data_IF_175139808944
#
_entry.id   IF_175139808944
#
_cell.length_a   1.000
_cell.length_b   1.000
_cell.length_c   1.000
_cell.angle_alpha   90.00
_cell.angle_beta   90.00
_cell.angle_gamma   90.00
#
_symmetry.space_group_name_H-M   'P 1'
#
loop_
_entity.id
_entity.type
_entity.pdbx_description
1 polymer ?
#
# COMPACT_ATOMS: atom_id res chain seq x y z
N UNK A 1 15.53 31.84 52.73
CA UNK A 1 14.69 30.92 51.70
C UNK A 1 14.82 30.58 50.47
N UNK A 2 16.08 30.78 50.10
CA UNK A 2 16.48 30.64 48.71
C UNK A 2 17.60 29.59 48.15
N UNK A 3 17.88 29.09 49.15
CA UNK A 3 19.34 28.37 49.19
C UNK A 3 19.04 26.82 48.74
N UNK A 4 18.03 26.43 49.08
CA UNK A 4 17.59 24.90 48.87
C UNK A 4 16.92 25.03 47.85
N UNK A 5 16.41 25.21 47.26
CA UNK A 5 15.67 25.65 45.71
C UNK A 5 16.68 25.37 44.96
N UNK A 6 17.23 26.48 44.68
CA UNK A 6 18.42 26.15 43.64
C UNK A 6 19.59 24.85 43.68
N UNK A 7 19.73 24.23 44.90
CA UNK A 7 20.52 22.85 45.26
C UNK A 7 19.79 21.97 44.75
N UNK A 8 18.26 21.83 44.71
CA UNK A 8 17.26 21.22 44.10
C UNK A 8 17.18 20.94 42.34
N UNK A 9 16.88 22.45 42.04
CA UNK A 9 17.40 22.26 40.54
C UNK A 9 18.43 21.99 39.88
N UNK A 10 19.70 21.97 40.67
CA UNK A 10 20.84 21.57 40.15
C UNK A 10 21.07 20.16 40.00
N UNK A 11 20.50 19.44 41.36
CA UNK A 11 20.67 17.94 41.27
C UNK A 11 19.81 17.42 40.10
N UNK A 12 18.62 18.00 40.07
CA UNK A 12 17.88 17.78 38.38
C UNK A 12 18.56 17.89 37.18
N UNK A 13 19.31 18.40 37.14
CA UNK A 13 20.24 18.63 35.51
C UNK A 13 21.68 17.64 36.02
N UNK A 14 21.48 17.52 36.69
CA UNK A 14 22.97 16.58 36.64
C UNK A 14 22.33 15.03 36.74
N UNK A 15 21.26 14.51 37.30
CA UNK A 15 20.34 13.67 36.76
C UNK A 15 20.09 13.52 35.55
N UNK A 16 19.96 14.53 34.87
CA UNK A 16 18.98 14.15 33.55
C UNK A 16 20.42 14.48 32.32
N UNK A 17 21.75 15.38 32.83
CA UNK A 17 22.97 15.05 32.27
C UNK A 17 23.57 13.65 32.37
N UNK A 18 23.69 12.92 33.14
CA UNK A 18 23.96 11.81 33.76
C UNK A 18 23.41 10.47 33.01
N UNK A 19 21.91 10.99 32.62
CA UNK A 19 20.73 9.77 31.80
C UNK A 19 21.02 10.23 30.83
N UNK A 20 21.24 11.49 29.81
CA UNK A 20 21.69 11.47 28.61
C UNK A 20 23.35 10.82 27.95
N UNK A 21 24.31 11.20 29.09
CA UNK A 21 25.90 10.34 28.76
C UNK A 21 25.51 8.97 29.17
N UNK A 22 24.58 8.29 29.72
CA UNK A 22 24.69 7.37 30.18
C UNK A 22 24.32 6.08 28.85
N UNK A 23 23.07 6.78 28.15
CA UNK A 23 22.39 6.78 27.01
C UNK A 23 23.10 7.03 25.45
N UNK A 24 23.83 7.60 25.62
CA UNK A 24 25.03 7.76 24.82
C UNK A 24 26.13 6.74 24.88
N UNK A 25 26.69 6.23 25.92
CA UNK A 25 27.63 5.53 26.37
C UNK A 25 26.81 4.15 26.15
N UNK A 26 25.53 3.59 26.37
CA UNK A 26 24.96 2.28 25.79
C UNK A 26 24.76 2.32 24.65
N UNK A 27 24.87 3.50 23.16
CA UNK A 27 24.71 3.39 22.30
C UNK A 27 26.15 3.51 21.36
N UNK A 28 27.33 3.28 21.99
CA UNK A 28 28.50 2.31 21.39
C UNK A 28 28.45 0.82 21.34
N UNK A 29 28.49 0.14 20.83
CA UNK A 29 28.35 -1.16 20.48
C UNK A 29 28.57 -1.37 19.25
N UNK A 30 30.35 -1.82 19.05
CA UNK A 30 30.77 -2.50 17.78
C UNK A 30 30.98 -1.63 16.91
N UNK A 31 32.06 -0.98 15.82
CA UNK A 31 32.61 -0.46 15.47
C UNK A 31 33.40 -1.45 14.47
N UNK A 32 33.42 -2.11 14.20
CA UNK A 32 34.62 -3.30 12.93
C UNK A 32 33.30 -3.22 11.64
N UNK A 33 34.67 -3.33 10.45
CA UNK A 33 34.74 -3.43 9.37
C UNK A 33 33.24 -3.24 8.67
N UNK A 34 33.59 -2.39 7.42
CA UNK A 34 32.72 -2.29 6.29
C UNK A 34 32.38 -3.14 5.67
N UNK A 35 31.60 -4.25 5.82
CA UNK A 35 31.34 -5.02 4.82
C UNK A 35 30.11 -3.77 3.66
N UNK A 36 30.38 -4.04 3.00
CA UNK A 36 28.81 -3.73 1.62
C UNK A 36 27.57 -4.31 1.61
N UNK A 37 26.86 -3.50 1.70
CA UNK A 37 25.91 -4.32 2.90
C UNK A 37 24.83 -5.08 1.38
N UNK A 38 24.72 -5.76 1.37
CA UNK A 38 23.69 -6.95 0.54
C UNK A 38 22.28 -6.54 1.76
N UNK A 39 21.40 -5.52 1.34
CA UNK A 39 20.08 -5.37 2.09
C UNK A 39 20.02 -6.27 3.15
N UNK A 40 19.95 -5.87 4.39
CA UNK A 40 19.65 -6.66 5.06
C UNK A 40 17.80 -7.13 5.00
N UNK A 41 18.11 -8.74 4.89
CA UNK A 41 16.70 -9.19 5.19
C UNK A 41 15.82 -8.65 6.34
N UNK A 42 14.55 -8.12 5.63
CA UNK A 42 13.51 -7.29 7.03
C UNK A 42 13.79 -8.69 7.52
N UNK A 43 13.72 -8.67 8.70
CA UNK A 43 13.19 -9.64 10.22
C UNK A 43 11.65 -9.48 10.40
N UNK A 44 10.68 -9.94 10.10
CA UNK A 44 9.29 -9.98 10.08
C UNK A 44 9.27 -11.45 10.97
N UNK A 45 8.40 -11.30 11.90
CA UNK A 45 8.03 -12.34 12.73
C UNK A 45 6.71 -13.08 11.89
N UNK A 46 7.07 -14.43 11.69
CA UNK A 46 5.55 -15.19 11.30
C UNK A 46 4.61 -15.43 12.45
N UNK A 47 3.61 -14.96 12.25
CA UNK A 47 2.44 -15.90 13.38
C UNK A 47 1.52 -16.69 12.59
N UNK A 48 1.62 -17.69 13.50
CA UNK A 48 0.47 -18.47 12.91
C UNK A 48 -0.91 -17.60 12.77
N UNK A 49 -1.66 -18.39 11.54
CA UNK A 49 -2.78 -17.58 10.93
C UNK A 49 -3.97 -18.53 10.49
N UNK A 50 -3.87 -19.84 10.43
CA UNK A 50 -5.28 -21.00 10.07
C UNK A 50 -4.17 -21.99 9.90
N UNK A 51 -4.61 -23.12 10.13
CA UNK A 51 -4.38 -24.98 9.92
C UNK A 51 -3.05 -25.30 10.01
N UNK A 52 -2.75 -26.88 9.90
CA UNK A 52 -1.60 -27.26 10.60
C UNK A 52 -1.15 -28.28 9.35
N UNK A 53 -1.02 -27.91 8.27
CA UNK A 53 -0.79 -28.70 7.09
C UNK A 53 0.98 -28.05 7.02
N UNK A 54 1.48 -28.92 6.20
CA UNK A 54 2.66 -28.87 5.93
C UNK A 54 3.40 -27.67 4.90
N UNK A 55 2.48 -27.51 4.34
CA UNK A 55 2.35 -26.49 2.69
C UNK A 55 2.44 -24.93 3.44
N UNK A 56 2.59 -24.14 3.25
CA UNK A 56 3.23 -22.77 3.63
C UNK A 56 2.87 -21.92 3.17
N UNK A 57 1.74 -21.13 3.25
CA UNK A 57 1.28 -20.32 2.55
C UNK A 57 1.38 -18.62 3.36
N UNK A 58 1.91 -17.75 3.08
CA UNK A 58 1.15 -16.53 3.75
C UNK A 58 0.48 -15.64 3.25
N UNK A 59 -0.27 -15.14 4.18
CA UNK A 59 -1.62 -13.66 3.81
C UNK A 59 -0.82 -12.73 3.72
N UNK A 60 -1.13 -11.68 2.61
CA UNK A 60 -0.45 -10.51 2.83
C UNK A 60 -1.73 -9.39 2.64
N UNK A 61 -1.91 -8.44 3.35
CA UNK A 61 -2.96 -7.73 3.37
C UNK A 61 -2.50 -6.23 2.21
N UNK A 62 -3.31 -5.62 1.11
CA UNK A 62 -3.42 -4.68 0.44
C UNK A 62 -4.50 -3.86 0.85
N UNK A 63 -4.52 -3.07 2.18
CA UNK A 63 -5.53 -2.33 2.57
C UNK A 63 -5.40 -0.73 3.01
N UNK A 64 -5.64 0.23 1.87
CA UNK A 64 -6.22 1.13 2.24
C UNK A 64 -5.73 1.76 0.72
N UNK A 65 -5.08 3.47 0.73
CA UNK A 65 -4.59 3.95 -0.22
C UNK A 65 -3.06 3.42 -0.67
N UNK A 66 -3.09 2.57 -1.93
CA UNK A 66 -1.53 2.36 -2.59
C UNK A 66 -0.47 4.10 -2.71
N UNK A 67 0.33 4.57 -1.92
CA UNK A 67 1.37 5.24 -1.76
C UNK A 67 2.57 5.43 -0.57
N UNK A 68 3.52 5.09 -0.87
CA UNK A 68 4.63 5.83 -0.20
C UNK A 68 4.20 6.46 0.68
N UNK A 69 4.94 7.22 1.93
CA UNK A 69 4.58 7.92 3.20
C UNK A 69 6.17 8.68 3.08
N UNK A 70 6.17 9.83 2.78
CA UNK A 70 7.37 10.40 3.25
C UNK A 70 7.58 11.05 4.23
N UNK A 71 6.88 10.29 5.45
CA UNK A 71 6.82 11.72 6.63
C UNK A 71 8.08 10.88 7.54
N UNK A 72 8.91 12.14 7.28
CA UNK A 72 10.32 12.46 8.49
C UNK A 72 9.69 12.64 9.81
N UNK A 73 8.37 12.09 10.48
CA UNK A 73 7.51 12.44 11.77
C UNK A 73 8.11 12.02 12.78
N UNK A 74 9.15 12.34 13.65
CA UNK A 74 10.00 11.75 14.84
C UNK A 74 8.74 11.04 15.69
N UNK A 75 7.53 12.11 15.36
CA UNK A 75 6.35 11.63 16.61
C UNK A 75 5.34 10.90 16.28
N UNK A 76 5.59 10.41 15.11
CA UNK A 76 4.03 9.67 14.73
C UNK A 76 4.82 8.65 13.18
N UNK A 77 5.62 8.02 13.51
CA UNK A 77 6.26 7.31 11.90
C UNK A 77 4.95 6.58 11.57
N UNK A 78 4.21 7.11 10.33
CA UNK A 78 3.41 6.30 9.11
C UNK A 78 3.87 5.23 8.51
N UNK A 79 3.58 3.69 8.91
CA UNK A 79 4.93 2.84 8.55
C UNK A 79 4.08 2.98 6.47
N UNK A 80 5.19 3.30 5.98
CA UNK A 80 5.19 3.06 4.80
C UNK A 80 4.85 1.59 4.23
N UNK A 81 3.22 1.62 3.18
CA UNK A 81 2.53 0.72 3.16
C UNK A 81 3.07 -0.02 2.01
N UNK A 82 3.61 0.82 1.46
CA UNK A 82 4.24 -0.14 -0.14
C UNK A 82 5.64 -0.63 0.35
N UNK A 83 6.38 -0.20 0.99
CA UNK A 83 7.51 -0.78 1.87
C UNK A 83 7.52 -2.26 2.24
N UNK A 84 6.54 -1.78 3.30
CA UNK A 84 5.95 -2.69 4.05
C UNK A 84 5.45 -4.38 2.98
N UNK A 85 4.45 -4.24 1.96
CA UNK A 85 4.19 -5.20 1.22
C UNK A 85 5.14 -5.64 0.74
N UNK A 86 6.06 -4.95 -0.38
CA UNK A 86 7.38 -5.40 -0.85
C UNK A 86 8.18 -6.31 0.07
N UNK A 87 8.36 -5.72 1.11
CA UNK A 87 9.46 -6.55 2.29
C UNK A 87 8.83 -8.03 2.65
N UNK A 88 7.16 -7.90 2.82
CA UNK A 88 6.72 -9.59 2.90
C UNK A 88 6.77 -10.09 1.58
N UNK A 89 6.75 -9.81 0.42
CA UNK A 89 6.66 -10.33 -0.71
C UNK A 89 7.93 -10.76 -0.57
N UNK A 90 9.39 -10.16 -0.59
CA UNK A 90 10.78 -10.02 -0.40
C UNK A 90 10.95 -11.68 0.62
N UNK A 91 10.51 -11.47 1.55
CA UNK A 91 10.60 -12.51 2.60
C UNK A 91 10.34 -13.64 2.59
N UNK A 92 8.40 -13.79 1.68
CA UNK A 92 7.86 -15.09 1.17
C UNK A 92 8.84 -15.43 -0.28
N UNK A 93 9.71 -14.93 -0.74
CA UNK A 93 10.44 -15.11 -2.04
C UNK A 93 11.53 -15.84 -1.35
N UNK A 94 11.78 -15.34 -0.43
CA UNK A 94 13.66 -15.90 -0.17
C UNK A 94 13.09 -17.43 0.70
N UNK A 95 11.83 -17.49 1.07
CA UNK A 95 11.64 -18.58 2.13
C UNK A 95 11.49 -19.87 1.13
N UNK A 96 12.35 -21.11 1.40
CA UNK A 96 11.96 -21.96 0.76
C UNK A 96 10.86 -22.92 0.47
N UNK A 97 9.97 -23.16 1.80
CA UNK A 97 9.37 -23.80 2.36
C UNK A 97 7.78 -22.63 1.64
N UNK A 98 7.91 -21.13 1.26
CA UNK A 98 6.21 -20.51 0.73
C UNK A 98 6.21 -20.87 -0.66
N UNK A 99 5.15 -21.50 -0.61
CA UNK A 99 4.19 -22.24 -1.86
C UNK A 99 2.88 -21.25 -2.85
N UNK A 100 2.76 -20.35 -1.27
CA UNK A 100 1.61 -19.16 -2.17
C UNK A 100 1.46 -18.18 -1.38
N UNK A 101 1.40 -16.90 -1.90
CA UNK A 101 0.50 -15.71 -1.33
C UNK A 101 -0.62 -15.57 -1.83
N UNK A 102 -1.19 -15.74 -0.29
CA UNK A 102 -2.77 -14.91 -0.45
C UNK A 102 -2.92 -13.94 -0.43
N UNK A 103 -3.00 -12.88 -1.60
CA UNK A 103 -2.91 -11.36 -1.63
C UNK A 103 -3.91 -11.11 -1.29
N UNK A 104 -4.65 -9.91 0.05
CA UNK A 104 -5.93 -10.10 1.00
C UNK A 104 -6.13 -8.72 0.30
N UNK A 105 -7.36 -7.98 -0.69
CA UNK A 105 -7.48 -6.87 -1.11
C UNK A 105 -8.56 -5.84 -0.35
N UNK A 106 -8.19 -4.34 0.21
CA UNK A 106 -9.57 -4.20 0.24
C UNK A 106 -8.87 -2.76 0.16
N UNK A 107 -9.17 -2.38 -1.20
CA UNK A 107 -8.10 -0.74 -1.24
C UNK A 107 -8.69 -0.22 -3.06
N UNK A 108 -8.42 1.54 -2.93
CA UNK A 108 -9.47 1.61 -3.37
C UNK A 108 -8.36 2.42 -4.94
N UNK A 109 -6.99 1.65 -4.54
CA UNK A 109 -6.42 1.85 -5.75
C UNK A 109 -4.98 3.05 -5.01
N UNK A 110 -4.45 3.81 -5.68
CA UNK A 110 -3.49 4.47 -5.28
C UNK A 110 -2.53 5.50 -6.71
N UNK A 111 -1.20 5.37 -5.77
CA UNK A 111 -0.51 6.08 -7.27
C UNK A 111 0.16 5.09 -8.74
N UNK A 112 0.53 4.79 -9.60
CA UNK A 112 0.59 4.35 -10.58
C UNK A 112 1.60 3.49 -10.12
N UNK A 113 2.77 3.95 -10.04
CA UNK A 113 4.36 3.35 -9.71
C UNK A 113 4.29 2.51 -8.32
N UNK A 114 3.72 2.75 -7.27
CA UNK A 114 3.82 2.06 -5.80
C UNK A 114 2.45 0.86 -6.52
N UNK A 115 1.62 0.96 -7.28
CA UNK A 115 0.74 -0.12 -7.56
C UNK A 115 1.93 -1.18 -8.72
N UNK A 116 2.21 -0.85 -9.91
CA UNK A 116 3.25 -1.43 -10.59
C UNK A 116 4.33 -2.57 -9.98
N UNK A 117 4.96 -1.23 -8.92
CA UNK A 117 5.73 -2.28 -8.07
C UNK A 117 5.39 -3.24 -7.01
N UNK A 118 4.18 -2.98 -6.76
CA UNK A 118 3.68 -4.54 -6.36
C UNK A 118 3.38 -5.65 -6.97
N UNK A 119 2.91 -5.37 -8.27
CA UNK A 119 2.15 -6.37 -9.34
C UNK A 119 3.81 -6.99 -9.35
N UNK A 120 5.00 -6.07 -10.14
CA UNK A 120 5.81 -6.71 -10.76
C UNK A 120 6.71 -7.58 -9.73
N UNK A 121 6.67 -7.20 -8.36
CA UNK A 121 7.20 -8.14 -6.84
C UNK A 121 6.33 -9.03 -6.74
N UNK A 122 4.84 -9.31 -7.05
CA UNK A 122 4.00 -10.50 -7.15
C UNK A 122 4.00 -11.48 -8.34
N UNK A 123 4.52 -10.70 -9.57
CA UNK A 123 4.66 -11.70 -11.32
C UNK A 123 5.90 -11.85 -10.36
N UNK A 124 7.40 -11.68 -10.02
CA UNK A 124 8.20 -12.12 -9.53
C UNK A 124 8.58 -13.28 -9.08
N UNK A 125 7.54 -13.00 -7.61
CA UNK A 125 7.74 -14.11 -6.75
C UNK A 125 6.65 -15.05 -7.26
N UNK A 126 5.43 -15.34 -7.96
CA UNK A 126 4.96 -16.05 -8.57
C UNK A 126 6.05 -17.04 -10.07
N UNK A 127 6.98 -16.38 -10.70
CA UNK A 127 7.26 -16.76 -11.71
C UNK A 127 8.94 -17.45 -11.26
N UNK A 128 9.56 -16.99 -9.77
CA UNK A 128 10.45 -17.19 -9.54
C UNK A 128 10.93 -19.02 -9.17
N UNK A 129 9.86 -19.65 -9.07
CA UNK A 129 9.44 -21.38 -9.17
C UNK A 129 7.70 -21.58 -9.89
N UNK A 130 8.02 -22.83 -10.34
CA UNK A 130 6.61 -23.43 -11.17
C UNK A 130 5.47 -23.41 -10.37
N UNK A 131 5.84 -23.93 -8.96
CA UNK A 131 4.97 -24.55 -8.10
C UNK A 131 4.44 -23.30 -6.83
N UNK A 132 5.33 -22.49 -7.26
CA UNK A 132 4.39 -21.24 -6.06
C UNK A 132 2.95 -21.20 -6.93
N UNK A 133 2.33 -20.26 -6.17
CA UNK A 133 0.92 -19.43 -6.56
C UNK A 133 0.33 -18.70 -5.59
N UNK A 134 -0.21 -17.52 -7.03
CA UNK A 134 -0.59 -15.98 -6.49
C UNK A 134 -2.53 -15.95 -5.77
N UNK A 135 -2.94 -15.99 -4.80
CA UNK A 135 -4.61 -16.30 -4.71
C UNK A 135 -4.84 -14.42 -4.27
N UNK A 136 -5.81 -14.26 -4.58
CA UNK A 136 -6.90 -12.61 -4.90
C UNK A 136 -7.34 -12.89 -3.91
N UNK A 137 -7.93 -12.23 -2.72
CA UNK A 137 -9.25 -12.11 -2.21
C UNK A 137 -9.46 -11.26 -1.70
N UNK A 138 -10.28 -10.93 -2.36
CA UNK A 138 -10.86 -9.13 -2.55
C UNK A 138 -12.06 -9.27 -1.54
N UNK A 139 -12.21 -8.20 -0.46
CA UNK A 139 -13.15 -8.23 0.30
C UNK A 139 -14.19 -7.03 -0.03
N UNK A 140 -13.81 -6.06 0.53
CA UNK A 140 -14.93 -4.52 0.13
C UNK A 140 -14.70 -4.28 -1.01
N UNK A 141 -13.34 -3.58 -1.10
CA UNK A 141 -12.89 -2.79 -2.38
C UNK A 141 -11.17 -3.32 -3.37
N UNK A 142 -11.07 -4.05 -4.56
CA UNK A 142 -10.61 -4.18 -5.29
C UNK A 142 -10.13 -3.20 -6.58
N UNK A 143 -10.13 -2.16 -6.54
CA UNK A 143 -9.93 -0.94 -7.28
C UNK A 143 -8.56 -0.23 -8.07
N UNK A 144 -8.57 -0.25 -9.11
CA UNK A 144 -7.83 0.76 -9.71
C UNK A 144 -6.55 0.01 -9.47
N UNK A 145 -5.11 0.92 -9.13
CA UNK A 145 -4.44 0.32 -8.46
C UNK A 145 -3.92 -1.06 -7.97
N UNK A 146 -5.47 -1.42 -6.90
CA UNK A 146 -5.66 -2.60 -5.96
C UNK A 146 -6.15 -3.84 -7.10
N UNK A 147 -6.58 -3.60 -8.26
CA UNK A 147 -6.98 -4.07 -9.26
C UNK A 147 -5.68 -4.21 -9.84
N UNK A 148 -4.86 -3.68 -10.34
CA UNK A 148 -3.95 -3.60 -11.46
C UNK A 148 -3.03 -4.34 -10.06
N UNK A 149 -2.47 -4.49 -9.33
CA UNK A 149 -1.10 -5.40 -8.36
C UNK A 149 -2.10 -6.51 -8.53
N UNK A 150 -3.26 -7.02 -8.19
CA UNK A 150 -4.24 -8.26 -8.51
C UNK A 150 -4.40 -8.63 -9.71
N UNK A 151 -3.36 -8.20 -10.82
CA UNK A 151 -3.19 -8.70 -11.91
C UNK A 151 -1.87 -9.95 -12.43
N UNK A 152 -0.99 -10.11 -11.66
CA UNK A 152 -0.21 -10.64 -10.76
C UNK A 152 -0.83 -12.42 -10.03
N UNK A 153 -2.25 -12.37 -9.87
CA UNK A 153 -2.96 -13.56 -9.05
C UNK A 153 -3.25 -14.69 -10.08
N UNK A 154 -2.76 -15.80 -10.14
CA UNK A 154 -3.14 -16.86 -10.61
C UNK A 154 -4.85 -16.99 -10.29
N UNK A 155 -5.72 -16.48 -9.21
CA UNK A 155 -7.18 -17.04 -9.52
C UNK A 155 -7.36 -15.66 -8.65
N UNK A 156 -8.90 -15.24 -8.81
CA UNK A 156 -9.15 -13.82 -7.79
C UNK A 156 -10.54 -14.33 -7.60
N UNK A 157 -10.31 -14.22 -6.17
CA UNK A 157 -11.98 -14.61 -5.40
C UNK A 157 -12.35 -13.55 -5.19
N UNK A 158 -13.44 -13.09 -4.95
CA UNK A 158 -14.59 -11.40 -4.43
C UNK A 158 -15.51 -12.10 -3.38
N UNK A 159 -15.90 -11.26 -2.03
CA UNK A 159 -16.95 -11.29 -1.71
C UNK A 159 -18.33 -10.85 -2.30
N UNK A 160 -19.60 -11.79 -2.00
CA UNK A 160 -20.29 -10.70 -2.91
C UNK A 160 -20.87 -9.40 -3.20
N UNK A 161 -20.22 -9.23 -1.61
CA UNK A 161 -20.64 -7.22 -1.92
C UNK A 161 -19.43 -6.88 -1.83
N UNK A 162 -17.99 -7.48 -2.21
CA UNK A 162 -17.32 -6.46 -3.56
C UNK A 162 -17.31 -5.36 -4.31
N UNK A 163 -16.60 -4.46 -4.65
CA UNK A 163 -16.42 -3.91 -5.56
C UNK A 163 -15.17 -3.70 -6.36
N UNK A 164 -15.14 -4.38 -7.70
CA UNK A 164 -13.79 -4.26 -8.61
C UNK A 164 -13.75 -3.52 -9.41
N UNK A 165 -12.91 -3.08 -10.27
CA UNK A 165 -12.98 -2.73 -11.86
C UNK A 165 -12.23 -1.27 -11.37
N UNK A 166 -12.60 -0.01 -11.84
CA UNK A 166 -11.74 1.51 -11.71
C UNK A 166 -10.71 1.13 -12.63
N UNK A 167 -10.63 0.58 -14.01
CA UNK A 167 -9.94 0.31 -14.76
C UNK A 167 -9.11 1.76 -15.59
N UNK A 168 -9.15 2.46 -15.01
CA UNK A 168 -8.59 4.00 -15.05
C UNK A 168 -7.21 4.94 -14.66
N UNK A 169 -6.86 5.54 -15.17
CA UNK A 169 -5.47 6.44 -14.92
C UNK A 169 -6.87 7.67 -14.43
N UNK A 170 -6.22 8.93 -13.61
CA UNK A 170 -6.68 10.28 -13.32
C UNK A 170 -5.23 11.33 -13.05
N UNK A 171 -4.98 12.29 -13.57
CA UNK A 171 -4.85 13.25 -12.74
C UNK A 171 -5.60 14.05 -12.58
N UNK A 172 -5.52 14.45 -11.13
CA UNK A 172 -6.24 15.69 -10.77
C UNK A 172 -5.64 17.21 -9.79
N UNK A 173 -6.16 18.17 -10.36
CA UNK A 173 -5.44 19.51 -10.15
C UNK A 173 -6.45 20.35 -9.49
N UNK A 174 -6.36 21.99 -8.96
CA UNK A 174 -7.27 22.75 -8.79
C UNK A 174 -6.55 23.92 -9.50
N UNK A 175 -7.54 24.70 -10.38
CA UNK A 175 -7.08 26.02 -10.78
C UNK A 175 -7.97 26.96 -9.95
N UNK A 176 -7.02 27.94 -9.32
CA UNK A 176 -7.11 29.17 -8.17
C UNK A 176 -6.89 30.42 -8.60
N UNK A 177 -7.07 30.69 -10.31
CA UNK A 177 -6.47 31.88 -11.00
C UNK A 177 -8.12 32.83 -10.56
N UNK A 178 -9.24 32.84 -10.84
CA UNK A 178 -10.05 33.22 -10.30
C UNK A 178 -10.66 33.48 -9.22
N UNK A 179 -9.97 32.97 -7.86
CA UNK A 179 -9.52 33.29 -6.56
C UNK A 179 -8.51 34.05 -6.19
N UNK A 180 -7.14 33.99 -6.71
CA UNK A 180 -5.85 34.94 -6.64
C UNK A 180 -6.29 36.25 -7.02
N UNK A 181 -6.97 36.55 -8.43
CA UNK A 181 -7.50 37.70 -8.88
C UNK A 181 -8.51 38.11 -7.74
N UNK A 182 -9.31 37.89 -6.95
CA UNK A 182 -10.39 38.64 -6.29
C UNK A 182 -9.90 38.62 -4.99
N UNK A 183 -8.42 38.16 -4.40
CA UNK A 183 -7.96 38.57 -3.14
C UNK A 183 -6.50 39.28 -3.42
N UNK A 184 -6.33 39.84 -4.88
CA UNK A 184 -5.32 40.61 -4.80
C UNK A 184 -3.75 39.48 -4.92
N UNK A 185 -3.87 38.38 -5.00
CA UNK A 185 -2.60 37.58 -4.97
C UNK A 185 -1.95 37.42 -6.75
N UNK A 186 -1.32 37.76 -6.84
CA UNK A 186 -0.29 37.73 -8.57
C UNK A 186 0.80 36.67 -8.63
N UNK A 187 0.74 35.58 -9.26
CA UNK A 187 1.47 34.93 -8.97
C UNK A 187 3.39 35.80 -10.24
N UNK A 188 4.32 35.46 -10.09
CA UNK A 188 5.27 36.05 -10.79
C UNK A 188 6.34 34.76 -10.79
N UNK A 189 5.99 34.22 -11.49
CA UNK A 189 6.92 32.60 -12.29
C UNK A 189 7.84 33.39 -13.11
N UNK A 190 9.16 32.73 -13.06
CA UNK A 190 10.10 33.41 -13.77
C UNK A 190 11.12 31.35 -14.23
N UNK A 191 10.59 31.53 -15.42
CA UNK A 191 10.79 29.96 -15.66
C UNK A 191 11.96 29.85 -16.57
N UNK A 192 12.85 28.91 -16.86
CA UNK A 192 13.39 28.37 -17.95
C UNK A 192 13.18 27.74 -19.01
N UNK A 193 11.69 27.08 -19.04
CA UNK A 193 10.98 27.12 -20.20
C UNK A 193 9.96 26.69 -20.28
N UNK A 194 8.86 26.94 -21.32
CA UNK A 194 7.55 26.91 -21.18
C UNK A 194 6.44 26.16 -20.09
N UNK A 195 6.90 24.53 -20.65
CA UNK A 195 6.32 23.76 -19.69
C UNK A 195 6.99 23.94 -18.40
N UNK A 196 7.60 24.07 -17.48
CA UNK A 196 8.07 23.87 -15.88
C UNK A 196 7.02 24.01 -15.16
N UNK A 197 6.07 25.03 -15.81
CA UNK A 197 5.12 25.40 -14.54
C UNK A 197 3.46 24.91 -14.80
N UNK A 198 3.83 23.83 -15.95
CA UNK A 198 2.33 23.22 -15.96
C UNK A 198 1.70 22.49 -15.07
N UNK A 199 0.49 23.12 -15.42
CA UNK A 199 -0.69 23.39 -13.90
C UNK A 199 -0.50 24.32 -13.00
N UNK A 200 0.11 25.00 -13.23
CA UNK A 200 0.37 26.71 -12.43
C UNK A 200 -1.28 26.64 -11.95
N UNK A 201 -1.44 27.06 -10.52
CA UNK A 201 -3.23 26.93 -10.31
C UNK A 201 -3.49 28.75 -10.06
N UNK A 202 -2.35 29.32 -10.70
CA UNK A 202 -2.88 30.98 -10.53
C UNK A 202 -2.77 31.10 -11.84
N UNK A 203 -2.69 30.71 -12.73
CA UNK A 203 -2.37 30.88 -14.38
C UNK A 203 -3.86 30.49 -15.18
N UNK A 204 -4.16 30.96 -16.41
CA UNK A 204 -5.55 30.38 -17.13
C UNK A 204 -4.93 28.96 -17.33
N UNK A 205 -5.80 27.85 -17.52
CA UNK A 205 -5.53 26.15 -17.83
C UNK A 205 -4.31 26.39 -19.82
N UNK A 206 -3.84 26.05 -20.17
CA UNK A 206 -2.89 25.86 -21.24
C UNK A 206 -3.83 24.77 -22.22
N UNK A 207 -4.50 24.58 -23.11
CA UNK A 207 -5.04 23.52 -23.77
C UNK A 207 -3.74 22.52 -24.13
N UNK A 208 -2.52 22.61 -24.76
CA UNK A 208 -1.47 22.68 -25.10
C UNK A 208 -0.61 21.24 -23.77
N UNK A 209 -0.55 22.47 -23.13
CA UNK A 209 -0.13 21.42 -21.36
C UNK A 209 -1.34 20.04 -20.76
N UNK A 210 -2.23 20.69 -21.14
CA UNK A 210 -3.48 19.79 -21.06
C UNK A 210 -3.29 18.76 -21.95
N UNK A 211 -2.74 18.82 -23.00
CA UNK A 211 -3.09 17.55 -24.55
C UNK A 211 -1.32 16.68 -23.88
N UNK A 212 -0.44 17.71 -23.70
CA UNK A 212 0.98 16.78 -22.76
C UNK A 212 0.49 15.87 -22.08
N UNK A 213 0.37 16.19 -20.83
CA UNK A 213 -0.48 15.44 -19.92
C UNK A 213 -1.64 14.46 -20.33
N UNK A 214 -2.44 14.79 -20.96
CA UNK A 214 -2.91 13.37 -21.65
C UNK A 214 -2.46 11.98 -22.60
N UNK A 215 -1.15 12.55 -23.04
CA UNK A 215 -0.87 11.55 -23.76
C UNK A 215 0.06 11.08 -22.87
N UNK A 216 0.10 11.14 -21.72
CA UNK A 216 1.14 10.50 -20.47
C UNK A 216 0.11 9.84 -20.15
N UNK A 217 -1.32 10.28 -19.61
CA UNK A 217 -2.14 9.85 -19.39
C UNK A 217 -2.71 8.30 -20.15
N UNK A 218 -3.11 8.77 -21.23
CA UNK A 218 -2.95 7.71 -22.62
C UNK A 218 -1.90 6.33 -22.44
N UNK A 219 -1.05 6.34 -22.31
CA UNK A 219 0.08 5.45 -22.18
C UNK A 219 -0.27 4.84 -20.75
N UNK A 220 -0.25 5.49 -19.67
CA UNK A 220 -0.43 4.57 -18.41
C UNK A 220 -1.96 4.01 -18.70
N UNK A 221 -2.99 4.45 -19.04
CA UNK A 221 -3.97 3.46 -19.37
C UNK A 221 -3.82 2.48 -20.16
N UNK A 222 -2.82 2.49 -21.36
CA UNK A 222 -2.70 1.65 -22.31
C UNK A 222 -1.88 0.02 -22.24
N UNK A 223 -1.42 0.66 -20.63
CA UNK A 223 -0.35 -0.18 -19.85
C UNK A 223 -1.16 -1.03 -18.95
N UNK A 224 -2.36 -0.28 -18.21
CA UNK A 224 -3.23 -1.18 -17.47
C UNK A 224 -3.93 -2.11 -17.98
N UNK A 225 -4.64 -1.43 -19.47
CA UNK A 225 -5.10 -2.03 -19.75
C UNK A 225 -5.12 -3.27 -20.70
N UNK A 226 -3.90 -3.07 -21.38
CA UNK A 226 -2.56 -4.36 -21.42
C UNK A 226 -2.43 -5.35 -20.79
N UNK A 227 -2.31 -5.18 -19.50
CA UNK A 227 -2.05 -6.33 -17.97
C UNK A 227 -3.14 -6.78 -17.78
N UNK A 228 -4.40 -6.37 -17.86
CA UNK A 228 -5.61 -6.65 -17.64
C UNK A 228 -6.24 -7.64 -18.41
N UNK A 229 -5.99 -7.16 -19.96
CA UNK A 229 -6.27 -8.02 -20.74
C UNK A 229 -5.57 -9.37 -21.14
N UNK A 230 -4.37 -9.30 -21.06
CA UNK A 230 -2.90 -10.47 -20.90
C UNK A 230 -3.91 -11.88 -19.74
N UNK A 231 -3.99 -10.92 -18.74
CA UNK A 231 -3.73 -11.66 -17.32
C UNK A 231 -5.55 -12.28 -17.30
N UNK A 232 -6.75 -11.78 -17.75
CA UNK A 232 -7.98 -12.09 -17.94
C UNK A 232 -8.35 -13.08 -19.14
N UNK A 233 -7.61 -12.58 -19.99
CA UNK A 233 -7.47 -13.08 -21.43
C UNK A 233 -8.96 -12.53 -21.64
N UNK A 234 -9.52 -10.82 -21.45
CA UNK A 234 -10.25 -10.46 -22.29
C UNK A 234 -9.77 -9.36 -23.83
N UNK A 235 -10.68 -9.28 -24.42
CA UNK A 235 -10.44 -8.30 -25.66
C UNK A 235 -10.39 -6.84 -25.04
N UNK A 236 -9.10 -6.26 -25.25
CA UNK A 236 -8.94 -5.11 -24.91
C UNK A 236 -9.70 -4.04 -25.71
N UNK A 237 -9.87 -4.28 -26.48
CA UNK A 237 -11.00 -3.49 -27.44
C UNK A 237 -12.39 -3.63 -26.45
N UNK A 238 -12.71 -4.15 -25.77
CA UNK A 238 -14.07 -3.89 -24.68
C UNK A 238 -14.04 -2.55 -23.81
N UNK A 239 -14.69 -1.27 -24.61
CA UNK A 239 -14.71 -0.55 -23.84
C UNK A 239 -15.08 -0.16 -23.01
N UNK A 240 -16.78 -0.70 -22.23
CA UNK A 240 -16.76 -0.75 -21.09
C UNK A 240 -16.60 -1.47 -19.64
N UNK A 241 -15.58 -1.81 -20.09
CA UNK A 241 -14.51 -2.53 -18.93
C UNK A 241 -13.66 -1.55 -18.70
N UNK A 242 -13.25 -0.69 -19.15
CA UNK A 242 -11.85 0.49 -19.51
C UNK A 242 -12.19 1.55 -19.44
N UNK A 243 -13.31 2.09 -18.71
CA UNK A 243 -13.75 3.50 -18.82
C UNK A 243 -13.69 4.14 -17.70
N UNK A 244 -12.93 3.11 -16.19
CA UNK A 244 -12.83 3.55 -14.77
C UNK A 244 -13.90 3.25 -14.21
N UNK A 245 -15.54 2.76 -14.67
CA UNK A 245 -16.62 2.22 -14.37
C UNK A 245 -16.39 1.31 -12.95
N UNK A 246 -16.59 1.28 -11.81
CA UNK A 246 -16.69 0.10 -10.85
C UNK A 246 -17.66 -1.02 -10.93
N UNK A 247 -17.35 -2.15 -10.75
CA UNK A 247 -18.62 -3.13 -11.00
C UNK A 247 -18.61 -4.28 -9.57
N UNK A 248 -19.80 -4.63 -9.11
CA UNK A 248 -20.29 -5.09 -8.30
C UNK A 248 -19.71 -6.83 -8.50
N UNK A 249 -18.97 -8.24 -7.79
CA UNK A 249 -19.00 -9.17 -7.82
C UNK A 249 -19.93 -10.12 -8.77
N UNK A 250 -21.11 -10.32 -8.64
CA UNK A 250 -21.71 -10.74 -9.96
C UNK A 250 -21.43 -10.59 -10.89
N UNK A 251 -21.32 -8.93 -11.97
CA UNK A 251 -21.22 -8.20 -12.80
C UNK A 251 -19.68 -8.62 -13.45
N UNK A 252 -18.98 -8.25 -12.29
CA UNK A 252 -17.07 -8.47 -12.88
C UNK A 252 -17.08 -10.09 -13.09
N UNK A 253 -17.44 -11.04 -12.30
CA UNK A 253 -17.19 -12.67 -12.53
C UNK A 253 -18.47 -13.10 -14.28
N UNK A 254 -19.02 -12.60 -14.32
CA UNK A 254 -20.14 -12.38 -15.90
C UNK A 254 -19.15 -11.76 -17.20
N UNK A 255 -18.15 -10.86 -16.41
CA UNK A 255 -17.46 -9.90 -17.15
C UNK A 255 -15.75 -11.02 -17.07
N UNK A 256 -16.21 -11.70 -16.63
CA UNK A 256 -14.55 -12.44 -16.49
C UNK A 256 -13.39 -11.83 -15.62
N UNK A 257 -13.55 -10.25 -14.84
CA UNK A 257 -12.86 -9.83 -14.31
C UNK A 257 -12.38 -10.52 -12.58
N UNK A 258 -13.28 -11.44 -12.19
CA UNK A 258 -13.20 -12.31 -11.44
C UNK A 258 -13.45 -13.69 -11.41
N UNK A 259 -12.44 -14.94 -11.05
CA UNK A 259 -12.97 -16.09 -11.03
C UNK A 259 -14.06 -16.57 -10.68
N UNK A 260 -14.71 -15.96 -9.10
CA UNK A 260 -15.18 -16.45 -8.35
C UNK A 260 -15.63 -15.73 -6.75
N UNK A 261 -16.75 -16.29 -6.85
CA UNK A 261 -17.46 -14.84 -5.88
C UNK A 261 -17.55 -16.25 -4.25
N UNK A 262 -16.91 -16.01 -3.67
CA UNK A 262 -16.58 -16.63 -2.31
C UNK A 262 -16.30 -15.96 -0.91
N UNK A 263 -15.99 -16.41 -0.15
CA UNK A 263 -15.26 -16.04 1.00
C UNK A 263 -14.00 -16.80 1.46
N UNK A 264 -13.88 -16.75 2.75
CA UNK A 264 -12.46 -16.92 2.93
C UNK A 264 -12.52 -18.65 2.98
N UNK A 265 -13.27 -19.35 3.21
CA UNK A 265 -13.10 -20.68 2.74
C UNK A 265 -13.06 -21.55 1.39
N UNK A 266 -13.64 -20.77 0.23
CA UNK A 266 -13.52 -20.79 -1.16
C UNK A 266 -11.92 -20.53 -0.99
N UNK A 267 -11.27 -19.40 -0.91
CA UNK A 267 -9.92 -19.34 -0.82
C UNK A 267 -9.16 -19.64 -0.68
N UNK A 268 -8.97 -20.92 1.06
CA UNK A 268 -8.71 -22.04 1.50
C UNK A 268 -8.52 -23.27 0.46
N UNK A 269 -10.08 -23.57 0.04
CA UNK A 269 -10.01 -24.73 -0.48
C UNK A 269 -9.33 -24.85 -2.51
N UNK A 270 -9.20 -23.10 -2.96
CA UNK A 270 -8.62 -23.08 -3.77
C UNK A 270 -7.44 -22.81 -4.06
N UNK A 271 -6.92 -22.35 -2.68
CA UNK A 271 -5.52 -22.62 -2.48
C UNK A 271 -4.83 -23.40 -2.72
N UNK A 272 -5.70 -24.63 -2.03
CA UNK A 272 -4.99 -26.40 -1.66
C UNK A 272 -5.36 -26.49 -3.10
N UNK A 273 -5.83 -26.37 -3.79
CA UNK A 273 -6.78 -26.95 -4.87
C UNK A 273 -5.14 -26.73 -6.23
N UNK A 274 -4.83 -25.70 -5.74
CA UNK A 274 -3.95 -24.79 -6.92
C UNK A 274 -2.62 -25.58 -6.53
N UNK A 275 -2.41 -25.85 -5.37
CA UNK A 275 -1.22 -26.66 -4.74
C UNK A 275 -1.00 -27.35 -5.32
N UNK A 276 -2.33 -28.68 -5.35
CA UNK A 276 -1.76 -29.96 -5.07
C UNK A 276 -1.93 -30.31 -3.74
N UNK A 277 -2.72 -29.80 -2.51
CA UNK A 277 -2.09 -30.57 -1.09
C UNK A 277 -3.64 -30.58 -0.35
N UNK A 278 -3.49 -31.25 0.55
CA UNK A 278 -4.38 -31.80 1.44
C UNK A 278 -4.81 -30.52 2.36
N UNK A 279 -4.02 -30.03 3.01
CA UNK A 279 -3.64 -28.89 3.99
C UNK A 279 -2.84 -28.29 3.70
N UNK A 280 -3.25 -26.93 4.48
CA UNK A 280 -2.52 -25.42 4.20
C UNK A 280 -2.14 -25.19 5.66
N UNK A 281 -0.72 -24.20 5.98
CA UNK A 281 -0.24 -23.74 7.18
C UNK A 281 -0.15 -21.95 6.39
N UNK A 282 -1.72 -21.35 7.09
CA UNK A 282 -1.32 -20.25 6.56
C UNK A 282 -0.90 -19.06 7.87
N UNK A 283 0.19 -18.47 7.61
CA UNK A 283 1.08 -17.42 7.93
C UNK A 283 0.64 -15.65 7.72
N UNK A 284 1.00 -15.07 8.68
CA UNK A 284 0.55 -13.79 8.71
C UNK A 284 2.62 -13.69 9.02
N UNK A 285 3.00 -11.86 8.01
CA UNK A 285 4.04 -11.55 8.79
C UNK A 285 3.63 -10.16 10.04
N UNK A 286 4.00 -10.00 10.48
CA UNK A 286 4.21 -9.14 11.60
C UNK A 286 5.65 -8.37 11.93
N UNK A 287 5.89 -7.09 11.45
CA UNK A 287 6.89 -6.04 12.18
C UNK A 287 6.89 -6.49 13.28
N UNK A 288 8.57 -6.87 13.52
CA UNK A 288 8.87 -6.52 14.88
C UNK A 288 8.92 -5.62 15.27
N UNK A 289 8.13 -5.07 16.56
CA UNK A 289 8.23 -4.11 17.69
C UNK A 289 9.27 -4.04 17.99
N UNK A 290 9.84 -2.97 18.59
CA UNK A 290 10.95 -2.86 19.39
C UNK A 290 10.17 -2.74 21.20
N UNK A 291 11.35 -2.90 21.60
CA UNK A 291 10.85 -3.10 22.97
C UNK A 291 10.67 -1.56 23.80
N UNK A 292 11.62 -0.59 23.00
CA UNK A 292 10.98 0.79 22.99
C UNK A 292 9.38 1.00 22.82
N UNK A 293 8.89 0.74 21.45
CA UNK A 293 7.66 0.96 20.62
C UNK A 293 6.45 -0.09 21.23
N UNK A 294 7.03 -0.88 22.63
CA UNK A 294 6.32 -1.73 23.30
C UNK A 294 5.85 -1.12 25.14
N UNK A 295 7.51 -0.34 24.96
CA UNK A 295 7.02 0.34 26.10
C UNK A 295 6.47 2.02 25.94
N UNK A 296 6.37 2.15 25.19
CA UNK A 296 6.09 3.68 24.71
C UNK A 296 4.32 3.56 24.05
N UNK A 297 4.16 2.03 23.54
CA UNK A 297 2.80 2.12 22.68
C UNK A 297 1.69 1.69 24.29
N UNK A 298 2.38 1.77 25.22
CA UNK A 298 1.27 1.48 26.09
C UNK A 298 0.53 2.96 27.43
N UNK A 299 1.20 4.27 26.62
CA UNK A 299 0.48 5.32 27.02
C UNK A 299 0.71 6.09 26.45
N UNK A 300 -0.65 6.61 25.92
CA UNK A 300 -1.95 7.75 25.95
C UNK A 300 -3.05 7.81 24.78
N UNK A 301 -3.87 7.52 25.22
CA UNK A 301 -5.13 8.16 24.34
C UNK A 301 -5.33 9.14 24.37
N UNK A 302 -4.91 10.05 23.37
CA UNK A 302 -5.86 11.16 22.90
C UNK A 302 -5.70 10.74 21.56
N UNK A 303 -7.05 10.11 22.01
CA UNK A 303 -7.94 10.14 20.54
C UNK A 303 -8.49 11.68 20.01
N UNK A 304 -7.62 11.88 19.30
CA UNK A 304 -7.61 13.21 18.41
C UNK A 304 -9.15 12.36 17.25
N UNK A 305 -10.19 12.98 17.00
CA UNK A 305 -10.71 12.37 15.69
C UNK A 305 -10.09 12.81 14.42
N UNK A 306 -10.28 11.56 14.24
CA UNK A 306 -9.60 11.35 12.62
C UNK A 306 -10.22 11.28 11.56
N UNK A 307 -10.13 12.88 11.15
CA UNK A 307 -10.71 12.94 9.91
C UNK A 307 -9.80 12.40 8.94
N UNK A 308 -10.32 11.08 8.92
CA UNK A 308 -9.83 10.46 7.37
C UNK A 308 -10.83 10.52 6.86
N UNK A 309 -10.64 11.10 5.42
CA UNK A 309 -11.17 11.25 4.49
C UNK A 309 -11.65 10.05 4.06
N UNK A 310 -12.81 9.32 4.41
CA UNK A 310 -12.82 7.93 4.22
C UNK A 310 -13.43 7.73 2.82
N UNK A 311 -12.74 6.90 1.78
CA UNK A 311 -13.80 7.10 0.49
C UNK A 311 -15.02 6.39 0.47
N UNK A 312 -15.91 6.90 -0.63
CA UNK A 312 -17.29 6.79 -0.18
C UNK A 312 -17.54 5.14 0.13
N UNK A 313 -18.43 4.75 1.03
CA UNK A 313 -18.91 2.93 0.91
C UNK A 313 -19.68 2.78 1.00
N UNK A 314 -20.47 1.62 0.77
CA UNK A 314 -22.17 0.85 0.92
C UNK A 314 -22.49 0.91 2.05
N UNK A 315 -23.29 1.25 2.67
CA UNK A 315 -24.09 1.45 4.05
C UNK A 315 -25.20 0.72 3.98
N UNK A 316 -25.00 -0.56 4.95
CA UNK A 316 -26.48 -0.82 5.52
C UNK A 316 -26.98 0.79 6.66
N UNK A 317 -26.84 1.55 6.57
CA UNK A 317 -26.91 2.40 7.65
C UNK A 317 -28.26 3.15 7.27
N UNK A 318 -29.55 2.87 8.45
CA UNK A 318 -30.41 4.14 8.87
C UNK A 318 -29.71 5.45 8.88
N UNK A 319 -30.40 6.28 8.56
CA UNK A 319 -30.61 8.02 8.79
C UNK A 319 -31.43 8.51 9.08
N UNK A 320 -32.37 8.62 10.33
CA UNK A 320 -33.19 9.25 10.79
C UNK A 320 -33.21 10.32 10.47
#
# INVERSE_FOLDING_TARGET
MNYRKKIRKLWVVIVILSLIILSMLLSSGDMTEPDYPRDEMPKLTETWSFGSGDTKVVRIPLEGVIMRSDDESLFAPQADMVANILMQIRVAENDPDMRAIILEVNSPGGGVTPSDEIYNALRTFRQSRPDRRIIVFVRDLCASGGYYASMAGDYIIAEPTAVVGSIGVIMQTMNLQGLSEKIGITDVTIKSGENKDMLNPFQSVNTNQVALLQELIDDMQARFKGIVAESRQIDPSTPELFDGRILGANVALNKGLIDEIGYWNEVLVKTAQQLDVGALRVVRYEAQKTVLEELLGAKNPIVLPNFKLQSPQFLYLWKP
#
